data_IF_547499253410
#
_entry.id   IF_547499253410
#
_cell.length_a   1.000
_cell.length_b   1.000
_cell.length_c   1.000
_cell.angle_alpha   90.00
_cell.angle_beta   90.00
_cell.angle_gamma   90.00
#
_symmetry.space_group_name_H-M   'P 1'
#
loop_
_entity.id
_entity.type
_entity.pdbx_description
1 polymer ?
#
# COMPACT_ATOMS: atom_id res chain seq x y z
N UNK A 1 -13.05 3.17 25.44
CA UNK A 1 -13.27 3.14 24.51
C UNK A 1 -11.77 2.35 23.57
N UNK A 2 -12.05 0.89 22.38
CA UNK A 2 -11.18 0.56 22.06
C UNK A 2 -10.63 1.54 21.25
N UNK A 3 -9.15 1.02 20.96
CA UNK A 3 -8.49 1.89 19.53
C UNK A 3 -8.70 1.38 18.84
N UNK A 4 -9.27 2.05 17.01
CA UNK A 4 -9.30 1.49 15.83
C UNK A 4 -7.68 0.69 15.64
N UNK A 5 -7.63 -0.52 15.00
CA UNK A 5 -6.61 -0.63 15.00
C UNK A 5 -6.00 0.08 13.35
N UNK A 6 -4.55 -0.22 13.12
CA UNK A 6 -4.11 0.90 12.28
C UNK A 6 -4.65 0.80 10.97
N UNK A 7 -4.92 -0.33 10.63
CA UNK A 7 -6.13 -0.50 9.36
C UNK A 7 -7.13 -0.11 8.85
N UNK A 8 -8.13 -0.21 10.22
CA UNK A 8 -9.21 0.59 9.84
C UNK A 8 -8.94 1.62 10.27
N UNK A 9 -7.99 2.20 11.28
CA UNK A 9 -7.94 4.06 10.71
C UNK A 9 -7.45 4.39 9.32
N UNK A 10 -6.65 3.94 9.09
CA UNK A 10 -6.52 3.71 7.33
C UNK A 10 -7.90 4.01 6.46
N UNK A 11 -8.85 2.89 6.55
CA UNK A 11 -9.81 3.21 5.79
C UNK A 11 -10.52 3.81 6.26
N UNK A 12 -11.12 4.54 7.09
CA UNK A 12 -11.92 5.59 8.25
C UNK A 12 -11.23 6.75 7.40
N UNK A 13 -9.90 7.28 7.43
CA UNK A 13 -9.22 8.57 7.11
C UNK A 13 -9.32 8.38 6.01
N UNK A 14 -9.34 7.18 4.91
CA UNK A 14 -9.16 7.52 3.33
C UNK A 14 -11.03 7.98 3.15
N UNK A 15 -11.98 7.16 3.64
CA UNK A 15 -13.53 7.55 3.15
C UNK A 15 -13.87 9.00 3.89
N UNK A 16 -13.28 9.14 5.44
CA UNK A 16 -13.37 10.64 5.07
C UNK A 16 -12.70 11.80 4.57
N UNK A 17 -11.71 11.38 3.96
CA UNK A 17 -11.14 12.38 2.85
C UNK A 17 -11.99 12.37 1.80
N UNK A 18 -12.19 11.14 1.55
CA UNK A 18 -13.66 11.33 -0.34
C UNK A 18 -14.65 11.83 -0.04
N UNK A 19 -15.46 12.06 1.49
CA UNK A 19 -16.48 12.74 1.61
C UNK A 19 -15.81 14.31 1.89
N UNK A 20 -15.01 14.38 2.57
CA UNK A 20 -14.74 16.14 2.53
C UNK A 20 -14.55 16.28 0.58
N UNK A 21 -13.83 15.53 0.04
CA UNK A 21 -13.72 15.81 -1.14
C UNK A 21 -15.10 15.73 -2.18
N UNK A 22 -15.96 15.35 -2.05
CA UNK A 22 -17.37 14.96 -2.33
C UNK A 22 -17.21 13.96 -3.54
N UNK A 23 -16.46 13.06 -2.97
CA UNK A 23 -15.75 11.91 -4.15
C UNK A 23 -16.57 10.64 -3.13
N UNK A 24 -17.72 10.55 -2.55
CA UNK A 24 -17.86 9.20 -2.14
C UNK A 24 -18.54 8.36 -2.59
N UNK A 25 -18.82 8.50 -3.80
CA UNK A 25 -19.73 7.82 -4.79
C UNK A 25 -18.69 5.97 -5.08
N UNK A 26 -20.08 5.26 -5.38
CA UNK A 26 -19.46 4.05 -5.10
C UNK A 26 -17.61 3.51 -6.10
N UNK A 27 -17.84 4.04 -7.02
CA UNK A 27 -16.48 4.03 -7.70
C UNK A 27 -15.60 4.10 -7.09
N UNK A 28 -15.29 5.59 -6.02
CA UNK A 28 -14.04 5.37 -5.26
C UNK A 28 -13.99 4.74 -4.05
N UNK A 29 -15.04 4.54 -3.59
CA UNK A 29 -15.16 3.61 -2.38
C UNK A 29 -14.52 2.08 -2.52
N UNK A 30 -14.71 1.64 -3.91
CA UNK A 30 -14.06 0.62 -4.37
C UNK A 30 -12.84 0.57 -4.13
N UNK A 31 -12.67 1.74 -4.70
CA UNK A 31 -10.87 2.32 -4.91
C UNK A 31 -10.60 2.37 -3.34
N UNK A 32 -11.18 2.57 -2.11
CA UNK A 32 -10.42 2.11 -1.26
C UNK A 32 -10.15 0.97 -0.31
N UNK A 33 -11.58 0.20 -0.98
CA UNK A 33 -11.36 -1.16 -0.79
C UNK A 33 -9.94 -2.24 -1.55
N UNK A 34 -9.65 -1.50 -2.54
CA UNK A 34 -8.56 -1.81 -3.43
C UNK A 34 -7.61 -1.74 -2.50
N UNK A 35 -7.62 -0.71 -2.33
CA UNK A 35 -6.44 0.07 -1.39
C UNK A 35 -5.62 -0.82 0.11
N UNK A 36 -7.14 -1.14 0.47
CA UNK A 36 -6.50 -1.77 1.69
C UNK A 36 -6.63 -3.25 1.57
N UNK A 37 -6.47 -3.81 0.27
CA UNK A 37 -6.27 -4.98 -0.01
C UNK A 37 -4.88 -5.47 -0.21
N UNK A 38 -4.70 -4.06 -0.71
CA UNK A 38 -3.09 -4.00 -1.01
C UNK A 38 -2.24 -3.68 -0.23
N UNK A 39 -2.70 -2.85 0.85
CA UNK A 39 -2.49 -2.67 2.14
C UNK A 39 -2.10 -3.68 3.10
N UNK A 40 -2.75 -5.15 2.98
CA UNK A 40 -2.80 -6.59 3.45
C UNK A 40 -1.94 -7.24 2.73
N UNK A 41 -2.08 -6.92 1.47
CA UNK A 41 -0.73 -8.00 0.78
C UNK A 41 0.84 -7.01 1.00
N UNK A 42 1.24 -5.84 1.24
CA UNK A 42 2.08 -5.28 1.26
C UNK A 42 2.94 -5.58 2.98
N UNK A 43 2.03 -6.09 3.92
CA UNK A 43 2.32 -6.29 4.89
C UNK A 43 2.51 -7.48 5.13
N UNK A 44 2.31 -8.42 4.44
CA UNK A 44 2.48 -9.54 4.21
C UNK A 44 3.83 -9.79 3.22
N UNK A 45 3.96 -9.20 2.36
CA UNK A 45 4.98 -9.18 1.39
C UNK A 45 6.15 -8.43 1.98
N UNK A 46 6.40 -7.44 2.74
CA UNK A 46 6.83 -7.04 3.76
C UNK A 46 7.86 -7.97 5.11
N UNK A 47 6.32 -8.97 5.15
CA UNK A 47 7.29 -9.57 6.35
C UNK A 47 7.74 -10.98 6.38
N UNK A 48 7.26 -10.96 5.18
CA UNK A 48 8.05 -12.13 4.27
C UNK A 48 9.18 -12.12 3.78
N UNK A 49 9.77 -11.08 3.11
CA UNK A 49 10.84 -10.47 2.57
C UNK A 49 11.81 -10.21 3.78
N UNK A 50 11.54 -9.97 5.04
CA UNK A 50 12.31 -9.71 5.88
C UNK A 50 12.63 -10.69 7.35
N UNK A 51 11.89 -11.85 6.46
CA UNK A 51 12.10 -13.04 6.65
C UNK A 51 13.96 -13.40 6.48
N UNK A 52 13.62 -13.42 4.81
CA UNK A 52 14.78 -14.12 4.05
C UNK A 52 15.02 -13.33 2.74
N UNK A 53 16.11 -12.42 2.51
CA UNK A 53 16.43 -11.44 1.27
C UNK A 53 17.04 -12.33 0.21
N UNK A 54 17.59 -13.15 0.53
CA UNK A 54 18.19 -14.20 -0.90
C UNK A 54 17.45 -15.27 -0.12
N UNK A 55 16.75 -15.74 -1.15
CA UNK A 55 16.00 -17.78 -1.28
C UNK A 55 17.22 -18.53 -1.80
N UNK A 56 17.18 -19.85 -1.73
CA UNK A 56 18.03 -20.59 -2.32
C UNK A 56 17.24 -21.01 -3.53
N UNK A 57 17.54 -21.57 -4.80
CA UNK A 57 16.95 -22.21 -5.24
C UNK A 57 17.81 -23.81 -6.10
N UNK A 58 16.97 -24.22 -6.91
CA UNK A 58 17.13 -25.73 -6.93
C UNK A 58 16.20 -26.06 -8.38
N UNK A 59 17.02 -26.37 -9.72
CA UNK A 59 16.03 -26.07 -10.74
C UNK A 59 16.82 -28.55 -10.88
N UNK A 60 17.48 -28.85 -10.56
CA UNK A 60 17.76 -30.21 -10.57
C UNK A 60 19.05 -30.12 -11.70
N UNK A 61 19.77 -31.32 -11.86
CA UNK A 61 20.91 -31.25 -12.81
C UNK A 61 21.83 -30.30 -12.05
N UNK A 62 22.18 -30.12 -10.82
CA UNK A 62 23.30 -29.14 -10.51
C UNK A 62 23.31 -28.13 -10.27
N UNK A 63 22.15 -27.62 -11.57
CA UNK A 63 21.84 -25.89 -11.33
C UNK A 63 21.04 -25.52 -10.05
N UNK A 64 21.81 -24.89 -9.38
CA UNK A 64 21.49 -24.53 -7.69
C UNK A 64 22.12 -23.01 -7.66
N UNK A 65 21.70 -22.24 -6.68
CA UNK A 65 22.29 -21.01 -5.87
C UNK A 65 21.38 -20.35 -5.26
N UNK A 66 21.67 -18.82 -5.31
CA UNK A 66 20.65 -18.12 -4.56
C UNK A 66 20.52 -16.87 -5.38
N UNK A 67 19.41 -16.23 -5.08
CA UNK A 67 18.53 -15.04 -5.78
C UNK A 67 17.89 -14.46 -4.80
N UNK A 68 17.97 -13.05 -5.01
CA UNK A 68 16.83 -12.16 -4.41
C UNK A 68 15.46 -12.80 -4.13
N UNK A 69 14.75 -12.44 -3.04
CA UNK A 69 13.67 -12.79 -2.97
C UNK A 69 12.47 -12.09 -3.18
N UNK A 70 11.91 -12.97 -3.95
CA UNK A 70 10.87 -12.28 -4.93
C UNK A 70 9.78 -11.25 -4.43
N UNK A 71 9.66 -11.72 -2.93
CA UNK A 71 8.39 -10.71 -2.28
C UNK A 71 9.41 -9.22 -2.28
N UNK A 72 10.49 -9.07 -2.00
CA UNK A 72 10.94 -7.91 -1.83
C UNK A 72 10.80 -6.67 -3.37
N UNK A 73 10.75 -7.36 -4.21
CA UNK A 73 10.65 -6.55 -5.86
C UNK A 73 9.04 -6.65 -5.67
N UNK A 74 7.87 -7.65 -5.70
CA UNK A 74 6.15 -7.09 -5.25
C UNK A 74 5.82 -6.12 -4.16
N UNK A 75 6.41 -6.37 -2.89
CA UNK A 75 6.20 -5.44 -2.50
C UNK A 75 6.62 -3.40 -2.93
N UNK A 76 7.84 -3.34 -3.48
CA UNK A 76 7.84 -2.28 -3.48
C UNK A 76 6.90 -1.79 -4.83
N UNK A 77 6.27 -2.67 -5.49
CA UNK A 77 5.26 -2.84 -6.97
C UNK A 77 4.26 -2.47 -6.29
N UNK A 78 3.91 -3.11 -5.20
CA UNK A 78 2.67 -3.20 -4.72
C UNK A 78 2.49 -1.89 -3.78
N UNK A 79 3.60 -1.11 -3.31
CA UNK A 79 3.66 0.23 -2.64
C UNK A 79 3.37 1.14 -3.81
N UNK A 80 4.24 0.95 -5.35
CA UNK A 80 3.48 1.81 -6.11
C UNK A 80 2.13 2.00 -6.30
N UNK A 81 1.69 0.93 -6.68
CA UNK A 81 0.55 1.17 -7.26
C UNK A 81 -0.18 1.36 -6.41
N UNK A 82 -0.24 1.53 -4.73
CA UNK A 82 -1.00 2.05 -3.95
C UNK A 82 -0.73 3.91 -3.87
N UNK A 83 0.39 4.31 -3.66
CA UNK A 83 0.62 5.55 -4.39
C UNK A 83 0.04 6.20 -5.57
N UNK A 84 0.04 5.52 -6.58
CA UNK A 84 -0.55 5.76 -7.98
C UNK A 84 -2.08 5.02 -7.75
N UNK A 85 -2.89 5.07 -6.60
CA UNK A 85 -4.22 4.92 -6.23
C UNK A 85 -4.53 5.81 -5.23
N UNK A 86 -3.98 6.62 -4.47
CA UNK A 86 -4.20 7.89 -3.91
C UNK A 86 -4.76 9.25 -4.83
N UNK A 87 -3.26 8.85 -6.08
CA UNK A 87 -3.50 9.78 -7.04
C UNK A 87 -4.94 10.01 -7.59
N UNK A 88 -5.20 9.10 -8.23
CA UNK A 88 -6.36 8.58 -8.80
C UNK A 88 -7.47 9.24 -7.65
N UNK A 89 -7.44 8.99 -6.43
CA UNK A 89 -8.81 9.16 -5.93
C UNK A 89 -8.26 10.97 -5.30
N UNK A 90 -7.34 11.54 -5.46
CA UNK A 90 -7.00 13.05 -5.41
C UNK A 90 -6.80 13.22 -4.43
N UNK A 91 -6.09 12.07 -3.16
CA UNK A 91 -5.77 11.97 -1.83
C UNK A 91 -4.04 12.28 -1.83
N UNK A 92 -3.54 12.96 -2.48
CA UNK A 92 -2.19 12.72 -2.20
C UNK A 92 -1.33 14.16 -1.04
N UNK A 93 -2.24 14.80 -1.54
CA UNK A 93 -2.27 16.45 -1.03
C UNK A 93 -3.26 16.88 0.32
N UNK A 94 -4.12 16.01 0.55
CA UNK A 94 -4.78 16.69 1.90
C UNK A 94 -4.14 16.59 3.00
N UNK A 95 -3.28 16.50 3.18
CA UNK A 95 -2.69 16.47 4.30
C UNK A 95 -1.64 17.37 4.55
N UNK A 96 -1.47 18.31 3.33
CA UNK A 96 -0.15 19.33 3.35
C UNK A 96 -1.28 20.40 3.51
N UNK A 97 -1.80 20.50 4.77
CA UNK A 97 -2.11 22.36 5.39
C UNK A 97 -0.61 22.34 5.89
N UNK A 98 0.16 22.61 5.47
CA UNK A 98 1.61 23.30 5.70
C UNK A 98 1.18 24.52 4.54
N UNK A 99 1.27 26.15 5.29
CA UNK A 99 1.49 27.11 4.22
C UNK A 99 1.83 27.34 3.02
N UNK A 100 1.49 27.07 1.89
CA UNK A 100 1.85 28.36 0.88
C UNK A 100 1.61 29.51 1.05
N UNK A 101 2.52 30.13 2.36
CA UNK A 101 2.53 31.53 2.07
C UNK A 101 2.77 31.73 0.58
N UNK A 102 2.21 32.75 0.28
CA UNK A 102 2.23 33.66 -1.07
C UNK A 102 3.93 34.30 -1.51
N UNK A 103 4.81 33.96 -1.79
CA UNK A 103 5.85 34.90 -1.89
C UNK A 103 5.75 34.44 -4.08
#
# INVERSE_FOLDING_TARGET
>A
MRKLSKRMQIKEDLLQQLEVAEMDNAVYIDLVDKYMAMWDAAKDLEREWKKERMISWDNGGGQKGTKPNPAGKEYRETIKSMTELLKKMGLESLNRDEGEEDV
#
